data_IF_011148240287
#
_entry.id   IF_011148240287
#
_cell.length_a   1.000
_cell.length_b   1.000
_cell.length_c   1.000
_cell.angle_alpha   90.00
_cell.angle_beta   90.00
_cell.angle_gamma   90.00
#
_symmetry.space_group_name_H-M   'P 1'
#
loop_
_entity.id
_entity.type
_entity.pdbx_description
1 polymer ?
#
# COMPACT_ATOMS: atom_id res chain seq x y z
N UNK A 1 71.79 -24.99 -61.25
CA UNK A 1 72.24 -25.88 -60.13
C UNK A 1 71.02 -26.82 -59.74
N UNK A 2 71.34 -28.15 -59.65
CA UNK A 2 71.61 -29.02 -58.26
C UNK A 2 70.52 -28.65 -57.32
N UNK A 3 69.00 -30.02 -57.52
CA UNK A 3 69.41 -31.21 -56.65
C UNK A 3 68.87 -30.36 -55.57
N UNK A 4 67.99 -31.36 -54.83
CA UNK A 4 67.56 -32.43 -54.88
C UNK A 4 66.52 -32.46 -53.65
N UNK A 5 65.45 -33.61 -53.69
CA UNK A 5 64.73 -34.62 -52.79
C UNK A 5 64.33 -34.21 -52.07
N UNK A 6 62.82 -34.57 -51.70
CA UNK A 6 61.73 -35.72 -51.79
C UNK A 6 62.23 -35.86 -50.33
N UNK A 7 61.23 -37.02 -49.80
CA UNK A 7 59.95 -37.86 -50.47
C UNK A 7 59.23 -38.41 -49.31
N UNK A 8 57.77 -38.44 -49.32
CA UNK A 8 57.29 -39.67 -49.94
C UNK A 8 55.79 -39.56 -49.11
N UNK A 9 54.83 -39.67 -49.82
CA UNK A 9 53.74 -41.28 -49.42
C UNK A 9 52.63 -40.70 -47.96
N UNK A 10 51.20 -40.71 -48.61
CA UNK A 10 50.80 -41.81 -49.33
C UNK A 10 49.39 -41.53 -49.43
N UNK A 11 48.67 -41.78 -50.46
CA UNK A 11 47.37 -42.27 -50.85
C UNK A 11 46.36 -42.04 -50.17
N UNK A 12 45.02 -41.39 -50.66
CA UNK A 12 43.95 -41.78 -50.86
C UNK A 12 42.86 -42.44 -49.39
N UNK A 13 42.13 -41.83 -49.76
CA UNK A 13 40.82 -41.68 -49.80
C UNK A 13 39.40 -41.31 -49.61
N UNK A 14 38.58 -40.74 -50.29
CA UNK A 14 37.63 -40.34 -49.82
C UNK A 14 36.75 -41.30 -48.66
N UNK A 15 36.18 -40.20 -47.78
CA UNK A 15 35.37 -40.97 -47.30
C UNK A 15 34.12 -39.35 -47.00
N UNK A 16 33.54 -39.73 -48.04
CA UNK A 16 31.90 -39.35 -47.18
C UNK A 16 32.05 -38.68 -45.46
N UNK A 17 32.26 -37.86 -44.85
CA UNK A 17 31.40 -37.33 -44.22
C UNK A 17 30.15 -37.73 -44.03
N UNK A 18 29.45 -38.70 -43.73
CA UNK A 18 27.84 -38.87 -43.46
C UNK A 18 27.53 -37.39 -42.78
N UNK A 19 26.14 -37.06 -43.19
CA UNK A 19 25.52 -36.58 -42.60
C UNK A 19 25.24 -37.34 -41.35
N UNK A 20 25.61 -36.75 -40.28
CA UNK A 20 25.03 -37.22 -39.10
C UNK A 20 24.46 -35.70 -38.17
N UNK A 21 22.89 -36.20 -39.81
CA UNK A 21 21.90 -35.41 -38.59
C UNK A 21 22.11 -35.58 -37.12
N UNK A 22 21.29 -34.46 -36.78
CA UNK A 22 21.31 -35.52 -34.98
C UNK A 22 20.15 -36.19 -35.36
N UNK A 23 20.81 -37.47 -35.20
CA UNK A 23 19.66 -38.62 -35.12
C UNK A 23 18.58 -38.31 -34.02
N UNK A 24 16.80 -38.49 -34.27
CA UNK A 24 15.97 -38.27 -33.40
C UNK A 24 16.35 -38.82 -32.29
N UNK A 25 16.93 -38.23 -31.09
CA UNK A 25 17.57 -39.19 -30.02
C UNK A 25 16.08 -39.58 -29.21
N UNK A 26 16.20 -41.10 -29.01
CA UNK A 26 15.13 -41.73 -29.15
C UNK A 26 14.47 -40.78 -27.72
N UNK A 27 12.67 -40.52 -27.51
CA UNK A 27 12.11 -39.73 -26.85
C UNK A 27 12.22 -40.14 -25.53
N UNK A 28 13.22 -40.82 -24.29
CA UNK A 28 13.37 -41.47 -22.98
C UNK A 28 14.64 -41.16 -22.70
N UNK A 29 15.57 -40.38 -23.00
CA UNK A 29 16.79 -39.95 -22.68
C UNK A 29 16.91 -38.23 -22.20
N UNK A 30 17.49 -38.08 -21.19
CA UNK A 30 18.01 -37.04 -20.64
C UNK A 30 19.35 -36.54 -20.69
N UNK A 31 20.13 -35.52 -20.79
CA UNK A 31 21.53 -35.50 -20.86
C UNK A 31 21.77 -34.71 -19.61
N UNK A 32 22.20 -34.90 -18.42
CA UNK A 32 23.01 -34.08 -17.34
C UNK A 32 24.47 -34.42 -16.56
N UNK A 33 25.05 -33.36 -16.70
CA UNK A 33 26.32 -33.56 -15.74
C UNK A 33 26.67 -34.61 -16.95
N UNK A 34 27.24 -35.02 -18.44
CA UNK A 34 27.91 -35.96 -19.15
C UNK A 34 27.18 -37.28 -18.51
N UNK A 35 26.25 -37.40 -17.93
CA UNK A 35 25.45 -38.57 -17.58
C UNK A 35 23.93 -38.92 -18.67
N UNK A 36 23.49 -39.66 -19.14
CA UNK A 36 22.29 -40.10 -19.70
C UNK A 36 21.52 -40.77 -18.73
N UNK A 37 20.29 -40.37 -17.89
CA UNK A 37 19.15 -40.56 -17.78
C UNK A 37 17.96 -40.69 -17.96
N UNK A 38 17.88 -41.80 -18.14
CA UNK A 38 16.28 -42.13 -18.57
C UNK A 38 14.86 -41.30 -17.88
N UNK A 39 13.88 -40.83 -19.03
CA UNK A 39 12.55 -40.84 -18.71
C UNK A 39 11.21 -40.95 -19.23
N UNK A 40 11.64 -42.16 -19.10
CA UNK A 40 10.39 -43.10 -19.00
C UNK A 40 10.11 -43.92 -17.65
N UNK A 41 10.02 -43.30 -16.75
CA UNK A 41 10.38 -44.00 -14.81
C UNK A 41 9.38 -43.24 -14.50
N UNK A 42 9.32 -43.69 -13.40
CA UNK A 42 8.71 -42.45 -12.29
C UNK A 42 9.35 -41.55 -11.96
N UNK A 43 8.72 -40.23 -11.78
CA UNK A 43 9.52 -38.58 -11.88
C UNK A 43 10.17 -38.90 -10.51
N UNK A 44 9.96 -39.10 -9.95
CA UNK A 44 10.17 -39.27 -8.62
C UNK A 44 11.88 -39.90 -8.98
N UNK A 45 11.68 -41.00 -9.23
CA UNK A 45 13.13 -42.09 -9.15
C UNK A 45 14.04 -40.95 -10.38
N UNK A 46 13.32 -40.24 -11.51
CA UNK A 46 14.29 -39.94 -11.98
C UNK A 46 14.99 -38.36 -11.49
N UNK A 47 14.05 -37.43 -10.23
CA UNK A 47 14.30 -36.26 -9.41
C UNK A 47 15.69 -37.25 -8.53
N UNK A 48 15.69 -38.47 -8.06
CA UNK A 48 16.59 -38.85 -7.20
C UNK A 48 17.64 -39.44 -7.66
N UNK A 49 17.87 -39.78 -8.83
CA UNK A 49 19.13 -39.55 -9.97
C UNK A 49 20.03 -38.33 -10.07
N UNK A 50 18.83 -37.33 -10.40
CA UNK A 50 19.52 -35.94 -10.48
C UNK A 50 20.00 -35.42 -9.40
N UNK A 51 19.22 -35.92 -8.12
CA UNK A 51 20.06 -35.04 -6.62
C UNK A 51 21.41 -35.71 -6.83
N UNK A 52 21.52 -37.56 -6.56
CA UNK A 52 22.53 -38.17 -6.69
C UNK A 52 23.85 -37.47 -7.38
N UNK A 53 23.23 -36.96 -8.77
CA UNK A 53 24.56 -36.66 -9.60
C UNK A 53 25.15 -35.39 -9.03
N UNK A 54 24.41 -34.95 -8.26
CA UNK A 54 24.63 -33.34 -7.63
C UNK A 54 25.35 -33.58 -6.80
N UNK A 55 25.37 -34.29 -5.90
CA UNK A 55 26.06 -34.91 -4.68
C UNK A 55 27.28 -34.78 -5.21
N UNK A 56 27.94 -36.21 -6.06
CA UNK A 56 29.07 -36.42 -7.06
C UNK A 56 29.81 -34.86 -7.98
N UNK A 57 28.85 -33.61 -7.46
CA UNK A 57 29.81 -32.44 -8.41
C UNK A 57 28.70 -31.37 -7.54
N UNK A 58 29.34 -30.83 -6.48
CA UNK A 58 28.03 -29.99 -5.74
C UNK A 58 28.50 -28.53 -6.64
N UNK A 59 29.06 -28.17 -7.46
CA UNK A 59 28.74 -27.13 -8.65
C UNK A 59 27.52 -26.82 -9.29
N UNK A 60 26.74 -27.80 -9.40
CA UNK A 60 25.19 -27.89 -9.69
C UNK A 60 24.15 -27.86 -8.53
N UNK A 61 24.59 -27.30 -7.55
CA UNK A 61 23.38 -27.46 -6.23
C UNK A 61 22.34 -26.15 -6.55
N UNK A 62 22.93 -25.40 -7.70
CA UNK A 62 22.11 -24.04 -7.67
C UNK A 62 21.51 -24.11 -9.40
N UNK A 63 21.81 -25.43 -9.55
CA UNK A 63 20.96 -25.49 -10.96
C UNK A 63 19.41 -25.66 -10.96
N UNK A 64 18.72 -25.07 -11.85
CA UNK A 64 16.88 -25.42 -12.49
C UNK A 64 16.85 -26.97 -11.78
N UNK A 65 17.54 -28.19 -12.41
CA UNK A 65 17.43 -29.36 -12.44
C UNK A 65 17.41 -30.04 -11.10
N UNK A 66 18.09 -29.80 -10.06
CA UNK A 66 18.34 -30.35 -8.63
C UNK A 66 17.10 -29.45 -7.91
N UNK A 67 16.87 -28.01 -8.00
CA UNK A 67 16.02 -27.24 -7.55
C UNK A 67 14.66 -27.81 -7.74
N UNK A 68 14.10 -28.28 -8.92
CA UNK A 68 13.18 -29.02 -9.58
C UNK A 68 12.99 -30.02 -9.03
N UNK A 69 14.35 -31.07 -8.85
CA UNK A 69 14.33 -32.53 -8.60
C UNK A 69 13.98 -32.30 -6.90
N UNK A 70 14.69 -31.35 -6.32
CA UNK A 70 14.13 -31.29 -4.74
C UNK A 70 12.64 -31.11 -4.39
N UNK A 71 12.15 -29.98 -5.28
CA UNK A 71 11.01 -29.89 -5.11
C UNK A 71 9.53 -31.27 -5.60
N UNK A 72 10.27 -31.90 -6.37
CA UNK A 72 9.51 -33.53 -6.58
C UNK A 72 9.64 -34.10 -5.32
N UNK A 73 10.79 -34.46 -4.86
CA UNK A 73 11.22 -35.37 -4.10
C UNK A 73 10.55 -34.89 -2.71
N UNK A 74 10.51 -33.62 -2.62
CA UNK A 74 10.00 -33.23 -1.23
C UNK A 74 8.70 -33.41 -1.03
N UNK A 75 7.96 -33.00 -1.91
CA UNK A 75 6.46 -33.37 -2.38
C UNK A 75 6.57 -34.52 -1.98
N UNK A 76 6.72 -35.24 -2.31
CA UNK A 76 6.62 -37.20 -2.43
C UNK A 76 7.27 -37.40 -0.86
N UNK A 77 7.74 -36.84 -0.38
CA UNK A 77 8.46 -37.25 1.01
C UNK A 77 7.41 -36.91 2.23
N UNK A 78 6.40 -35.55 1.70
CA UNK A 78 5.33 -35.42 2.94
C UNK A 78 6.19 -34.06 3.38
N UNK A 79 7.25 -33.32 2.43
CA UNK A 79 7.75 -32.64 3.57
C UNK A 79 7.93 -31.39 2.64
N UNK A 80 6.70 -30.84 2.95
CA UNK A 80 5.83 -29.48 2.23
C UNK A 80 6.84 -28.09 2.67
N UNK A 81 7.68 -27.74 3.53
CA UNK A 81 8.43 -26.62 3.94
C UNK A 81 9.24 -26.69 3.28
N UNK A 82 10.60 -28.07 2.59
CA UNK A 82 11.22 -27.95 1.87
C UNK A 82 10.60 -27.74 0.38
N UNK A 83 10.04 -28.53 0.17
CA UNK A 83 9.23 -28.85 -1.17
C UNK A 83 9.02 -27.17 -1.49
N UNK A 84 8.36 -26.00 -0.67
CA UNK A 84 8.17 -24.77 -0.97
C UNK A 84 9.05 -23.85 -1.36
N UNK A 85 10.54 -24.09 -0.09
CA UNK A 85 11.75 -23.50 -0.53
C UNK A 85 12.48 -24.05 -1.97
N UNK A 86 12.46 -24.89 -1.95
CA UNK A 86 12.92 -25.40 -3.55
C UNK A 86 11.87 -24.66 -4.49
N UNK A 87 10.64 -25.19 -4.70
CA UNK A 87 9.53 -24.06 -5.99
C UNK A 87 10.41 -22.63 -5.85
N UNK A 88 10.17 -22.10 -4.60
CA UNK A 88 11.09 -20.75 -4.49
C UNK A 88 12.31 -20.62 -5.41
N UNK A 89 13.39 -21.62 -4.92
CA UNK A 89 14.97 -21.00 -5.25
C UNK A 89 14.64 -21.76 -6.46
N UNK A 90 13.83 -22.40 -7.14
CA UNK A 90 13.64 -22.81 -8.73
C UNK A 90 13.30 -22.11 -9.47
N UNK A 91 12.26 -21.05 -8.65
CA UNK A 91 11.68 -19.49 -9.29
C UNK A 91 12.73 -18.56 -9.60
N UNK A 92 13.89 -18.48 -8.19
CA UNK A 92 15.15 -17.43 -8.65
C UNK A 92 15.60 -17.98 -9.81
N UNK A 93 15.66 -19.69 -10.79
CA UNK A 93 16.54 -19.70 -11.86
C UNK A 93 15.86 -19.11 -12.76
N UNK A 94 14.89 -18.16 -12.84
CA UNK A 94 14.16 -18.08 -14.28
C UNK A 94 14.73 -17.85 -15.47
N UNK A 95 16.01 -16.89 -15.21
CA UNK A 95 17.02 -16.51 -16.23
C UNK A 95 17.81 -17.30 -16.98
N UNK A 96 17.82 -18.74 -16.39
CA UNK A 96 18.45 -20.16 -17.03
C UNK A 96 17.90 -20.51 -17.50
N UNK A 97 18.54 -21.11 -18.56
CA UNK A 97 18.44 -22.36 -19.56
C UNK A 97 17.51 -23.03 -18.75
N UNK A 98 15.69 -23.29 -19.13
CA UNK A 98 14.57 -23.83 -18.46
C UNK A 98 14.80 -25.83 -19.24
N UNK A 99 15.36 -26.42 -18.11
CA UNK A 99 15.57 -27.60 -18.46
C UNK A 99 13.91 -28.62 -19.73
N UNK A 100 14.78 -29.06 -20.68
CA UNK A 100 13.65 -29.66 -21.58
C UNK A 100 12.20 -30.28 -21.08
N UNK A 101 12.87 -31.22 -19.87
CA UNK A 101 11.63 -32.27 -19.48
C UNK A 101 10.86 -31.84 -18.58
N UNK A 102 11.16 -30.34 -18.26
CA UNK A 102 10.38 -29.61 -17.14
C UNK A 102 9.32 -28.60 -18.22
N UNK A 103 9.55 -28.81 -19.22
CA UNK A 103 8.65 -27.77 -20.01
C UNK A 103 8.05 -28.84 -20.33
N UNK A 104 8.38 -30.12 -21.28
CA UNK A 104 7.07 -31.21 -21.82
C UNK A 104 6.37 -31.30 -20.45
N UNK A 105 6.94 -31.28 -18.99
CA UNK A 105 6.18 -32.00 -17.81
C UNK A 105 4.80 -31.48 -18.27
N UNK A 106 4.03 -30.58 -18.45
CA UNK A 106 2.84 -30.11 -18.25
C UNK A 106 2.02 -30.65 -19.60
N UNK A 107 2.68 -30.80 -20.33
CA UNK A 107 2.24 -31.15 -21.91
C UNK A 107 1.86 -32.67 -22.21
N UNK A 108 1.15 -33.05 -23.63
CA UNK A 108 1.10 -34.51 -23.94
C UNK A 108 2.53 -35.02 -24.28
N UNK A 109 3.60 -34.20 -24.23
CA UNK A 109 4.86 -35.16 -24.76
C UNK A 109 5.44 -35.17 -23.25
N UNK A 110 4.83 -35.24 -22.13
CA UNK A 110 5.74 -35.88 -20.92
C UNK A 110 5.85 -37.48 -20.72
N UNK A 111 6.98 -37.60 -20.60
CA UNK A 111 8.04 -38.91 -20.46
C UNK A 111 7.57 -39.78 -19.27
N UNK A 112 7.25 -38.79 -18.40
CA UNK A 112 7.43 -39.53 -17.37
C UNK A 112 6.07 -39.70 -16.75
N UNK A 113 6.22 -41.15 -15.42
CA UNK A 113 5.55 -42.16 -15.19
C UNK A 113 4.83 -40.93 -14.00
N UNK A 114 4.04 -39.96 -13.47
CA UNK A 114 3.40 -39.51 -12.40
C UNK A 114 2.56 -40.36 -11.49
N UNK A 115 3.13 -40.09 -10.36
CA UNK A 115 2.19 -40.57 -8.93
C UNK A 115 0.88 -40.31 -9.12
N UNK A 116 0.10 -41.09 -8.42
CA UNK A 116 -1.23 -40.40 -7.79
C UNK A 116 -1.05 -38.91 -7.01
N UNK A 117 0.11 -38.71 -6.22
CA UNK A 117 0.39 -37.56 -6.11
C UNK A 117 0.86 -36.15 -6.40
N UNK A 118 1.48 -36.66 -7.85
CA UNK A 118 1.65 -35.96 -8.84
C UNK A 118 0.53 -35.92 -10.11
N UNK A 119 -0.16 -36.18 -10.27
CA UNK A 119 -0.84 -36.66 -11.04
C UNK A 119 -2.26 -35.18 -11.41
N UNK A 120 -1.70 -34.56 -11.12
CA UNK A 120 -2.78 -32.99 -10.89
C UNK A 120 -1.36 -32.19 -11.67
N UNK A 121 -0.42 -32.30 -11.88
CA UNK A 121 0.59 -31.44 -12.78
C UNK A 121 0.38 -31.95 -14.39
N UNK A 122 -0.55 -30.99 -14.59
CA UNK A 122 -1.01 -30.86 -16.47
C UNK A 122 -1.70 -28.97 -16.29
N UNK A 123 -1.20 -29.27 -17.99
CA UNK A 123 -1.77 -27.63 -18.18
C UNK A 123 -3.31 -27.40 -17.64
N UNK A 124 -4.34 -27.99 -17.60
CA UNK A 124 -6.03 -27.87 -17.49
C UNK A 124 -6.13 -27.07 -15.86
N UNK A 125 -5.18 -27.96 -15.17
CA UNK A 125 -5.04 -27.32 -13.50
C UNK A 125 -4.40 -26.27 -13.53
N UNK A 126 -4.21 -24.98 -14.70
CA UNK A 126 -3.51 -23.84 -14.08
C UNK A 126 -4.65 -22.41 -14.24
N UNK A 127 -4.44 -21.74 -13.53
CA UNK A 127 -5.22 -20.53 -13.86
C UNK A 127 -5.20 -19.94 -15.31
N UNK A 128 -5.95 -19.01 -15.57
CA UNK A 128 -6.31 -18.57 -16.96
C UNK A 128 -5.36 -17.67 -16.98
N UNK A 129 -4.92 -16.83 -16.24
CA UNK A 129 -4.16 -15.64 -15.99
C UNK A 129 -2.09 -15.98 -16.11
N UNK A 130 -2.28 -17.54 -15.59
CA UNK A 130 -1.33 -17.96 -15.82
C UNK A 130 -0.57 -19.22 -16.91
N UNK A 131 -1.40 -18.84 -18.09
CA UNK A 131 -1.35 -19.81 -19.07
C UNK A 131 -0.32 -19.77 -20.02
N UNK A 132 0.34 -18.32 -19.82
CA UNK A 132 1.48 -17.39 -20.87
C UNK A 132 2.50 -17.13 -19.93
N UNK A 133 2.23 -17.66 -18.72
CA UNK A 133 3.44 -17.22 -17.72
C UNK A 133 4.45 -18.10 -17.96
N UNK A 134 6.14 -17.97 -17.19
CA UNK A 134 7.02 -18.79 -17.33
C UNK A 134 6.62 -20.27 -16.48
N UNK A 135 7.43 -21.32 -17.29
CA UNK A 135 7.07 -22.98 -16.65
C UNK A 135 6.54 -22.70 -15.15
N UNK A 136 7.85 -22.14 -14.33
CA UNK A 136 7.54 -22.29 -13.10
C UNK A 136 7.18 -21.82 -12.16
N UNK A 137 6.32 -20.44 -12.97
CA UNK A 137 4.96 -19.67 -12.06
C UNK A 137 4.17 -20.76 -12.79
N UNK A 138 3.36 -21.58 -13.71
CA UNK A 138 2.84 -22.65 -14.19
C UNK A 138 2.59 -23.80 -12.65
N UNK A 139 3.92 -24.60 -12.69
CA UNK A 139 4.14 -24.98 -11.76
C UNK A 139 3.98 -25.22 -10.29
N UNK A 140 4.12 -23.83 -9.83
CA UNK A 140 3.93 -22.91 -8.41
C UNK A 140 2.46 -23.01 -8.13
N UNK A 141 1.65 -22.30 -9.51
CA UNK A 141 0.15 -22.47 -9.62
C UNK A 141 -0.58 -23.82 -9.37
N UNK A 142 0.02 -25.17 -10.03
CA UNK A 142 -0.31 -26.29 -10.26
C UNK A 142 -0.78 -26.72 -8.45
N UNK A 143 1.01 -26.74 -7.70
CA UNK A 143 0.55 -26.90 -6.54
C UNK A 143 -0.06 -26.01 -5.52
N UNK A 144 -0.01 -24.96 -5.69
CA UNK A 144 -1.01 -23.87 -4.74
C UNK A 144 -2.30 -24.69 -5.06
N UNK A 145 -2.63 -24.43 -6.20
CA UNK A 145 -4.37 -24.14 -6.53
C UNK A 145 -4.97 -25.77 -5.70
N UNK A 146 -4.36 -27.05 -6.63
CA UNK A 146 -4.78 -28.39 -7.05
C UNK A 146 -4.12 -29.35 -5.65
N UNK A 147 -2.86 -29.46 -5.70
CA UNK A 147 -2.03 -29.76 -4.53
C UNK A 147 -2.31 -29.68 -3.02
N UNK A 148 -2.08 -28.39 -2.59
CA UNK A 148 -2.65 -27.60 -1.59
C UNK A 148 -3.82 -27.67 -1.55
N UNK A 149 -4.86 -27.49 -1.95
CA UNK A 149 -6.07 -27.11 -1.92
C UNK A 149 -6.28 -25.49 -2.11
N UNK A 150 -5.59 -24.88 -2.39
CA UNK A 150 -5.79 -23.58 -1.64
C UNK A 150 -5.40 -22.89 -0.87
N UNK A 151 -4.62 -23.70 0.05
CA UNK A 151 -4.17 -23.80 1.03
C UNK A 151 -2.38 -22.21 1.06
N UNK A 152 -2.91 -21.22 0.69
CA UNK A 152 -1.78 -20.21 0.18
C UNK A 152 -0.61 -19.64 1.01
N UNK A 153 -1.35 -19.42 2.11
CA UNK A 153 -0.19 -18.68 3.28
C UNK A 153 0.80 -19.13 3.42
N UNK A 154 1.25 -20.38 3.23
CA UNK A 154 2.17 -21.24 3.74
C UNK A 154 3.24 -20.99 2.57
N UNK A 155 2.85 -20.54 1.24
CA UNK A 155 3.56 -20.44 0.00
C UNK A 155 4.00 -19.09 0.40
N UNK A 156 3.00 -18.25 0.45
CA UNK A 156 3.58 -16.49 0.39
C UNK A 156 4.49 -16.67 1.77
N UNK A 157 4.52 -16.91 2.87
CA UNK A 157 5.30 -16.87 3.48
C UNK A 157 6.68 -17.46 3.57
N UNK A 158 6.59 -18.60 2.56
CA UNK A 158 8.12 -19.15 2.08
C UNK A 158 8.39 -18.37 1.48
N UNK A 159 7.78 -17.23 0.36
CA UNK A 159 8.50 -16.83 -0.73
C UNK A 159 9.22 -15.49 -0.39
N UNK A 160 8.45 -15.34 0.95
CA UNK A 160 8.81 -13.79 1.59
C UNK A 160 10.16 -14.15 1.80
N UNK A 161 10.61 -15.14 2.52
CA UNK A 161 11.72 -15.37 3.54
C UNK A 161 12.83 -16.38 2.67
N UNK A 162 12.40 -17.05 1.67
CA UNK A 162 13.30 -17.24 0.65
C UNK A 162 14.34 -15.51 -0.57
N UNK A 163 13.34 -14.55 -0.44
CA UNK A 163 13.85 -13.27 -1.06
C UNK A 163 14.79 -12.91 -0.27
N UNK A 164 13.77 -12.89 0.86
CA UNK A 164 14.49 -11.75 1.36
C UNK A 164 16.12 -12.42 2.08
N UNK A 165 16.53 -13.77 2.49
CA UNK A 165 17.46 -14.56 2.44
C UNK A 165 18.50 -14.77 0.75
N UNK A 166 17.83 -14.63 -0.23
CA UNK A 166 18.72 -14.54 -1.59
C UNK A 166 19.42 -13.31 -1.59
N UNK A 167 18.27 -12.02 -1.52
CA UNK A 167 18.81 -10.73 -1.88
C UNK A 167 20.12 -10.58 -1.04
N UNK A 168 20.33 -11.25 0.34
CA UNK A 168 21.52 -10.83 1.42
C UNK A 168 23.13 -11.99 0.84
N UNK A 169 22.64 -12.43 -0.03
CA UNK A 169 23.36 -14.00 -0.16
C UNK A 169 23.92 -14.13 -1.82
N UNK A 170 23.52 -13.05 -2.86
CA UNK A 170 23.96 -13.09 -4.01
C UNK A 170 24.25 -12.48 -4.66
N UNK A 171 25.05 -12.29 -6.14
CA UNK A 171 25.66 -10.93 -6.63
C UNK A 171 24.64 -11.21 -8.03
N UNK A 172 23.15 -11.46 -7.88
CA UNK A 172 22.22 -11.90 -9.11
C UNK A 172 21.93 -10.08 -9.47
N UNK A 173 21.78 -10.32 -10.54
CA UNK A 173 21.56 -8.76 -11.48
C UNK A 173 19.92 -7.96 -10.49
N UNK A 174 20.21 -6.94 -10.07
CA UNK A 174 19.12 -6.58 -8.86
C UNK A 174 17.61 -6.47 -10.04
N UNK A 175 17.82 -6.22 -11.21
CA UNK A 175 16.71 -5.87 -11.99
C UNK A 175 15.77 -7.57 -12.19
N UNK A 176 16.40 -8.37 -12.16
CA UNK A 176 15.89 -9.73 -12.14
C UNK A 176 15.34 -9.99 -11.35
N UNK A 177 15.02 -9.25 -9.79
CA UNK A 177 14.65 -9.69 -8.49
C UNK A 177 13.45 -9.03 -8.64
N UNK A 178 13.42 -7.91 -9.16
CA UNK A 178 12.31 -6.66 -9.08
C UNK A 178 11.12 -7.72 -10.33
N UNK A 179 11.24 -8.29 -11.37
CA UNK A 179 10.93 -8.80 -12.04
C UNK A 179 10.14 -9.97 -11.74
N UNK A 180 10.93 -10.63 -10.61
CA UNK A 180 10.20 -11.77 -10.04
C UNK A 180 9.04 -11.63 -9.15
N UNK A 181 9.29 -10.23 -8.44
CA UNK A 181 8.88 -10.15 -7.20
C UNK A 181 7.43 -9.33 -8.11
N UNK A 182 7.56 -8.59 -8.74
CA UNK A 182 6.43 -7.79 -9.28
C UNK A 182 5.40 -8.60 -10.00
N UNK A 183 6.11 -10.10 -10.63
CA UNK A 183 5.29 -11.02 -11.49
C UNK A 183 4.86 -11.64 -10.69
N UNK A 184 4.95 -12.06 -9.47
CA UNK A 184 4.93 -12.90 -8.24
C UNK A 184 3.41 -12.09 -7.38
N UNK A 185 3.88 -11.17 -7.58
CA UNK A 185 2.84 -10.27 -6.80
C UNK A 185 1.69 -10.25 -7.71
N UNK A 186 1.38 -9.75 -8.87
CA UNK A 186 0.49 -9.68 -9.70
C UNK A 186 0.03 -10.67 -9.88
N UNK A 187 0.69 -11.90 -9.79
CA UNK A 187 0.18 -13.28 -10.49
C UNK A 187 -1.13 -13.91 -9.29
N UNK A 188 -0.47 -13.21 -8.18
CA UNK A 188 -1.02 -13.68 -6.63
C UNK A 188 -1.69 -13.30 -5.61
N UNK A 189 -1.84 -12.05 -6.11
CA UNK A 189 -2.37 -11.23 -5.36
C UNK A 189 -3.84 -11.00 -5.05
N UNK A 190 -4.44 -11.47 -6.16
CA UNK A 190 -5.60 -11.78 -6.22
C UNK A 190 -6.29 -13.01 -5.34
N UNK A 191 -5.46 -14.24 -5.33
CA UNK A 191 -5.43 -15.11 -4.23
C UNK A 191 -5.83 -14.53 -2.56
N UNK A 192 -4.77 -13.92 -2.21
CA UNK A 192 -4.94 -13.13 -0.91
C UNK A 192 -6.06 -11.40 -1.05
N UNK A 193 -6.88 -11.26 -1.66
CA UNK A 193 -7.91 -10.42 -2.04
C UNK A 193 -9.19 -10.70 -0.28
N UNK A 194 -9.34 -11.87 -0.09
CA UNK A 194 -10.09 -12.55 0.66
C UNK A 194 -9.32 -12.69 2.41
N UNK A 195 -7.69 -12.16 2.26
CA UNK A 195 -7.24 -11.67 3.44
C UNK A 195 -6.40 -11.04 3.90
N UNK A 196 -6.98 -9.42 4.00
CA UNK A 196 -6.72 -8.21 3.83
C UNK A 196 -5.52 -7.88 4.73
N UNK A 197 -4.99 -9.03 6.02
CA UNK A 197 -3.62 -9.09 6.25
C UNK A 197 -2.35 -9.39 6.06
N UNK A 198 -2.75 -10.95 5.04
CA UNK A 198 -1.83 -11.65 4.14
C UNK A 198 -1.44 -10.56 3.21
N UNK A 199 -2.41 -9.80 2.08
CA UNK A 199 -2.33 -9.57 1.37
C UNK A 199 -1.65 -7.97 1.72
N UNK A 200 -1.89 -7.72 2.55
CA UNK A 200 -0.89 -6.35 3.35
C UNK A 200 0.27 -6.13 3.50
N UNK A 201 0.71 -7.81 4.03
CA UNK A 201 1.64 -8.33 4.41
C UNK A 201 3.01 -8.27 3.23
N UNK A 202 2.01 -9.10 2.35
CA UNK A 202 2.96 -9.15 0.71
C UNK A 202 3.02 -7.98 -0.06
N UNK A 203 2.01 -7.12 -0.03
CA UNK A 203 1.92 -5.68 -0.81
C UNK A 203 3.10 -4.98 -0.26
N UNK A 204 3.33 -4.82 1.71
CA UNK A 204 4.02 -3.95 2.04
C UNK A 204 5.80 -4.66 1.88
N UNK A 205 5.92 -6.32 1.77
CA UNK A 205 7.09 -6.54 1.70
C UNK A 205 8.06 -6.15 0.40
N UNK A 206 7.05 -6.46 -0.36
CA UNK A 206 7.05 -6.21 -2.24
C UNK A 206 7.50 -4.87 -1.91
N UNK A 207 7.18 -3.57 -1.96
CA UNK A 207 7.16 -2.33 -2.16
C UNK A 207 8.23 -2.61 -1.47
N UNK A 208 9.07 -3.08 -0.15
CA UNK A 208 10.00 -2.71 0.69
C UNK A 208 11.35 -3.20 -0.13
N UNK A 209 11.34 -4.58 -1.19
CA UNK A 209 11.83 -5.09 -1.65
C UNK A 209 12.37 -4.67 -2.90
N UNK A 210 12.11 -4.19 -3.40
CA UNK A 210 11.77 -3.26 -4.89
C UNK A 210 13.00 -2.48 -4.78
N UNK A 211 13.75 -1.90 -6.20
CA UNK A 211 14.44 -1.47 -6.54
C UNK A 211 13.84 -0.13 -7.31
N UNK A 212 13.32 -0.42 -8.18
CA UNK A 212 12.73 -0.09 -9.90
C UNK A 212 11.71 0.24 -8.93
N UNK A 213 10.90 0.71 -10.34
CA UNK A 213 9.30 1.23 -9.99
C UNK A 213 7.79 -0.01 -9.98
N UNK A 214 7.38 0.23 -9.07
CA UNK A 214 6.51 -0.56 -8.76
C UNK A 214 5.14 -1.00 -9.82
N UNK A 215 4.42 -1.87 -9.39
CA UNK A 215 3.33 -2.09 -10.45
C UNK A 215 1.56 -1.33 -10.05
N UNK A 216 0.81 -0.58 -10.89
CA UNK A 216 -0.23 -0.39 -10.26
C UNK A 216 -1.18 -1.09 -9.51
N UNK A 217 -1.07 -2.31 -9.65
CA UNK A 217 -1.51 -3.42 -8.68
C UNK A 217 -0.65 -2.82 -7.11
N UNK A 218 0.00 -2.72 -7.57
CA UNK A 218 1.09 -2.75 -5.92
C UNK A 218 0.71 -1.28 -5.36
N UNK A 219 0.54 -0.26 -6.18
CA UNK A 219 0.39 1.00 -5.60
C UNK A 219 -0.70 1.41 -5.54
N UNK A 220 -2.02 0.51 -6.07
CA UNK A 220 -3.72 0.44 -5.76
C UNK A 220 -3.54 0.20 -4.34
N UNK A 221 -3.22 -1.21 -3.57
CA UNK A 221 -3.21 -1.89 -2.76
C UNK A 221 -2.33 -1.11 -1.58
N UNK A 222 -0.87 -0.81 -1.60
CA UNK A 222 -0.49 0.72 -0.88
C UNK A 222 -1.08 1.55 -0.88
N UNK A 223 -1.85 2.27 -1.42
CA UNK A 223 -2.97 3.23 -1.09
C UNK A 223 -4.36 2.90 -0.23
N UNK A 224 -5.28 1.88 -0.50
CA UNK A 224 -5.97 1.08 0.18
C UNK A 224 -5.54 0.87 1.25
N UNK A 225 -4.54 0.38 1.61
CA UNK A 225 -4.18 -0.54 2.89
C UNK A 225 -4.18 1.31 3.62
N UNK A 226 -3.60 2.48 3.23
CA UNK A 226 -3.40 3.71 3.93
C UNK A 226 -4.85 4.43 4.37
N UNK A 227 -5.77 4.15 3.55
CA UNK A 227 -7.09 4.78 3.76
C UNK A 227 -7.66 5.06 5.31
N UNK A 228 -7.85 6.26 5.90
CA UNK A 228 -8.58 5.97 6.84
C UNK A 228 -7.19 6.48 8.24
N UNK A 229 -6.24 5.34 7.84
CA UNK A 229 -4.76 5.58 8.81
C UNK A 229 -3.88 6.46 8.57
N UNK A 230 -3.74 7.02 7.21
CA UNK A 230 -2.90 8.12 7.25
C UNK A 230 -3.07 8.37 5.19
N UNK A 231 -4.24 9.06 5.13
CA UNK A 231 -4.94 9.70 3.84
C UNK A 231 -4.01 10.26 3.29
N UNK A 232 -2.71 11.18 3.51
CA UNK A 232 -2.31 11.56 2.79
C UNK A 232 -1.17 10.86 1.93
N UNK A 233 -0.81 10.18 2.99
CA UNK A 233 -0.07 8.56 2.23
C UNK A 233 -0.67 7.89 1.24
N UNK A 234 -1.93 7.66 1.58
CA UNK A 234 -2.65 7.22 0.41
C UNK A 234 -2.94 7.91 -0.82
N UNK A 235 -2.65 8.70 -0.73
CA UNK A 235 -3.52 9.85 -1.84
C UNK A 235 -2.14 9.73 -2.72
N UNK A 236 -0.96 9.91 -2.21
CA UNK A 236 0.60 9.88 -2.82
C UNK A 236 0.90 8.43 -3.42
N UNK A 237 0.43 7.60 -2.72
CA UNK A 237 0.58 6.27 -3.19
C UNK A 237 -0.67 6.59 -4.68
N UNK A 238 -1.86 6.87 -4.82
CA UNK A 238 -2.56 6.74 -5.57
C UNK A 238 -2.23 7.52 -6.45
N UNK A 239 -1.30 8.52 -6.15
CA UNK A 239 -0.91 9.39 -7.96
C UNK A 239 0.64 8.69 -8.73
N UNK A 240 0.83 8.07 -7.75
CA UNK A 240 1.89 6.72 -8.41
C UNK A 240 1.39 5.95 -9.27
N UNK A 241 0.32 5.61 -8.33
CA UNK A 241 -0.33 4.34 -8.91
C UNK A 241 -0.97 4.52 -10.91
N UNK A 242 -1.36 6.00 -11.26
CA UNK A 242 -1.75 6.43 -12.00
C UNK A 242 -0.58 6.31 -13.15
N UNK A 243 0.45 7.05 -13.13
CA UNK A 243 2.09 6.74 -13.60
C UNK A 243 2.21 4.97 -14.46
N UNK A 244 2.13 4.16 -13.16
CA UNK A 244 2.91 2.73 -13.15
C UNK A 244 2.25 2.26 -13.96
N UNK A 245 2.90 1.38 -14.52
CA UNK A 245 2.84 -0.01 -15.72
C UNK A 245 1.85 -0.89 -15.21
N UNK A 246 0.45 -0.55 -15.73
CA UNK A 246 0.01 -2.13 -15.65
C UNK A 246 0.31 -3.49 -15.98
N UNK A 247 0.63 -4.49 -15.24
CA UNK A 247 1.19 -5.58 -15.48
C UNK A 247 0.19 -6.80 -15.70
N UNK A 248 -1.45 -6.41 -15.27
CA UNK A 248 -2.60 -7.37 -15.00
C UNK A 248 -3.23 -7.17 -17.01
N UNK A 249 -3.44 -8.53 -17.47
CA UNK A 249 -4.07 -8.71 -18.48
C UNK A 249 -6.14 -8.51 -17.74
N UNK A 250 -5.87 -6.91 -18.64
CA UNK A 250 -7.79 -6.59 -18.61
C UNK A 250 -8.07 -6.42 -17.19
N UNK A 251 -7.33 -6.38 -16.12
CA UNK A 251 -8.13 -5.39 -14.65
C UNK A 251 -7.16 -4.07 -14.49
N UNK A 252 -8.17 -3.52 -13.91
CA UNK A 252 -7.99 -2.26 -13.58
C UNK A 252 -8.65 -1.77 -12.21
N UNK A 253 -7.77 -1.45 -11.67
CA UNK A 253 -8.42 -0.78 -10.30
C UNK A 253 -8.70 0.88 -10.00
N UNK A 254 -8.35 1.50 -11.39
CA UNK A 254 -8.67 3.04 -11.55
C UNK A 254 -10.03 3.51 -10.95
N UNK A 255 -10.82 2.65 -11.23
CA UNK A 255 -12.36 3.03 -10.94
C UNK A 255 -12.41 3.56 -9.18
N UNK A 256 -12.02 2.05 -8.37
CA UNK A 256 -12.20 2.08 -7.28
C UNK A 256 -10.78 2.97 -6.68
N UNK A 257 -9.99 3.11 -7.13
CA UNK A 257 -8.73 4.20 -6.89
C UNK A 257 -9.20 5.66 -6.95
N UNK A 258 -9.73 6.06 -8.00
CA UNK A 258 -10.35 7.23 -7.76
C UNK A 258 -11.15 7.65 -6.84
N UNK A 259 -12.70 6.72 -6.88
CA UNK A 259 -13.58 7.01 -5.92
C UNK A 259 -12.74 6.94 -4.17
N UNK A 260 -11.58 6.22 -4.33
CA UNK A 260 -11.27 5.91 -2.74
C UNK A 260 -10.25 7.60 -2.39
N UNK A 261 -10.13 7.76 -3.55
CA UNK A 261 -8.79 9.09 -3.30
C UNK A 261 -9.93 10.35 -3.29
N UNK A 262 -10.56 10.56 -4.47
CA UNK A 262 -11.71 11.55 -3.81
C UNK A 262 -12.23 11.70 -2.43
N UNK A 263 -12.70 10.77 -1.76
CA UNK A 263 -13.17 9.79 -0.49
C UNK A 263 -12.10 10.65 0.63
N UNK A 264 -10.61 10.37 0.37
CA UNK A 264 -9.79 10.66 1.10
C UNK A 264 -9.30 12.24 1.05
N UNK A 265 -9.26 13.15 -0.04
CA UNK A 265 -8.76 14.38 -0.46
C UNK A 265 -9.81 15.47 0.53
N UNK A 266 -11.11 14.44 0.70
CA UNK A 266 -12.26 15.09 1.06
C UNK A 266 -11.92 15.30 3.01
N UNK A 267 -11.67 14.02 3.17
CA UNK A 267 -11.13 13.82 4.53
C UNK A 267 -9.97 14.90 4.82
N UNK A 268 -9.20 14.85 4.40
CA UNK A 268 -7.92 15.77 4.39
C UNK A 268 -8.00 17.20 4.18
N UNK A 269 -9.68 17.65 3.53
CA UNK A 269 -9.67 19.08 2.74
C UNK A 269 -8.35 19.06 2.07
N UNK A 270 -8.30 18.53 0.81
CA UNK A 270 -7.15 18.85 -0.36
C UNK A 270 -7.87 19.06 -1.21
N UNK A 271 -8.83 20.32 -0.99
CA UNK A 271 -9.46 20.75 -2.69
C UNK A 271 -8.81 20.83 -3.78
N UNK A 272 -7.86 21.01 -4.16
CA UNK A 272 -7.02 20.74 -5.64
C UNK A 272 -7.04 19.71 -5.82
N UNK A 273 -6.42 18.59 -4.97
CA UNK A 273 -6.82 16.97 -5.34
C UNK A 273 -7.89 16.78 -5.54
N UNK A 274 -9.10 16.91 -4.56
CA UNK A 274 -10.04 16.93 -4.93
C UNK A 274 -10.52 16.86 -6.19
N UNK A 275 -10.28 18.32 -7.16
CA UNK A 275 -10.69 18.89 -7.89
C UNK A 275 -10.30 17.97 -9.66
N UNK A 276 -9.12 17.75 -9.42
CA UNK A 276 -8.21 16.76 -10.26
C UNK A 276 -8.56 15.66 -9.96
N UNK A 277 -8.71 14.51 -9.28
CA UNK A 277 -9.45 13.17 -9.34
C UNK A 277 -11.02 13.04 -9.51
N UNK A 278 -12.04 13.92 -9.32
CA UNK A 278 -12.96 14.55 -10.16
C UNK A 278 -13.01 14.41 -11.33
N UNK A 279 -12.28 15.51 -11.89
CA UNK A 279 -11.89 15.29 -13.43
C UNK A 279 -11.55 14.23 -13.64
N UNK A 280 -10.64 13.11 -13.81
CA UNK A 280 -10.13 11.66 -13.96
C UNK A 280 -11.07 10.74 -14.12
N UNK A 281 -12.40 11.03 -12.84
CA UNK A 281 -13.49 10.06 -12.85
C UNK A 281 -14.38 10.36 -13.84
N UNK A 282 -14.87 11.84 -13.59
CA UNK A 282 -15.69 12.18 -14.52
C UNK A 282 -15.36 12.07 -16.05
N UNK A 283 -14.21 11.99 -16.67
CA UNK A 283 -13.58 11.64 -17.91
C UNK A 283 -14.04 10.34 -18.29
N UNK A 284 -13.64 9.18 -17.02
CA UNK A 284 -13.77 7.89 -17.38
C UNK A 284 -15.18 7.06 -17.23
N UNK A 285 -16.43 8.08 -16.51
CA UNK A 285 -17.82 7.56 -16.09
C UNK A 285 -18.74 8.39 -17.04
N UNK A 286 -18.38 9.64 -17.42
CA UNK A 286 -19.10 10.54 -17.78
C UNK A 286 -20.14 11.14 -16.30
N UNK A 287 -20.21 12.47 -16.40
CA UNK A 287 -21.44 13.26 -15.69
C UNK A 287 -22.12 13.04 -15.14
N UNK A 288 -22.88 11.96 -15.99
CA UNK A 288 -24.26 11.73 -14.95
C UNK A 288 -24.28 10.53 -14.17
N UNK A 289 -23.36 10.43 -13.86
CA UNK A 289 -22.81 9.04 -13.35
C UNK A 289 -23.64 9.55 -11.58
N UNK A 290 -24.27 8.30 -11.28
CA UNK A 290 -24.20 8.13 -9.86
C UNK A 290 -23.84 8.60 -8.88
N UNK A 291 -22.51 7.76 -9.22
CA UNK A 291 -21.63 7.79 -8.13
C UNK A 291 -20.80 9.18 -7.40
N UNK A 292 -20.30 9.41 -9.22
CA UNK A 292 -19.88 11.03 -9.50
C UNK A 292 -20.64 12.01 -8.61
N UNK A 293 -21.69 11.85 -8.92
CA UNK A 293 -22.62 12.83 -8.52
C UNK A 293 -23.21 12.74 -6.77
N UNK A 294 -22.68 11.72 -6.40
CA UNK A 294 -22.70 11.69 -5.03
C UNK A 294 -21.46 11.89 -4.41
N UNK A 295 -20.42 11.81 -5.11
CA UNK A 295 -19.19 12.20 -4.50
C UNK A 295 -18.88 13.68 -4.27
N UNK A 296 -19.93 14.32 -6.21
CA UNK A 296 -19.67 15.68 -6.06
C UNK A 296 -20.51 16.52 -4.53
N UNK A 297 -21.54 15.98 -4.21
CA UNK A 297 -22.39 16.22 -3.02
C UNK A 297 -21.55 16.53 -1.99
N UNK A 298 -20.77 14.88 -1.81
CA UNK A 298 -19.69 15.41 -0.70
C UNK A 298 -19.09 16.09 -0.32
N UNK A 299 -18.26 16.11 -1.49
CA UNK A 299 -16.94 17.51 -1.63
C UNK A 299 -17.64 18.79 -1.09
N UNK A 300 -18.50 19.55 -2.07
CA UNK A 300 -19.35 20.49 -2.18
C UNK A 300 -19.76 20.83 -0.65
N UNK A 301 -20.33 19.66 -0.08
CA UNK A 301 -20.94 19.99 1.43
C UNK A 301 -19.82 20.34 2.35
N UNK A 302 -18.81 18.88 2.13
CA UNK A 302 -17.75 19.21 2.74
C UNK A 302 -16.69 20.85 2.25
N UNK A 303 -16.92 21.06 1.72
CA UNK A 303 -16.32 22.80 1.15
C UNK A 303 -17.22 23.71 1.76
N UNK A 304 -18.13 23.63 1.59
CA UNK A 304 -18.97 24.70 2.65
C UNK A 304 -19.03 25.04 3.66
N UNK A 305 -18.99 23.54 4.45
CA UNK A 305 -18.70 23.34 5.52
C UNK A 305 -17.37 23.95 6.20
N UNK A 306 -16.17 23.64 5.48
CA UNK A 306 -15.14 24.23 5.51
C UNK A 306 -14.69 26.20 5.71
N UNK A 307 -15.63 26.70 4.52
CA UNK A 307 -15.60 27.96 4.25
C UNK A 307 -16.29 28.53 5.31
N UNK A 308 -17.54 27.87 5.93
CA UNK A 308 -18.63 28.29 6.94
C UNK A 308 -17.61 28.25 8.15
N UNK A 309 -16.27 27.41 8.80
CA UNK A 309 -15.97 27.57 10.12
C UNK A 309 -14.91 28.79 9.45
N UNK A 310 -14.40 28.44 8.13
CA UNK A 310 -13.65 29.86 7.76
C UNK A 310 -13.99 31.52 8.00
N UNK A 311 -15.09 31.45 7.80
CA UNK A 311 -15.77 32.95 7.73
C UNK A 311 -16.22 33.11 9.34
N UNK A 312 -16.38 32.14 9.96
CA UNK A 312 -17.23 32.27 11.26
C UNK A 312 -16.66 33.22 12.03
N UNK A 313 -17.00 34.41 12.55
CA UNK A 313 -17.60 35.61 13.32
C UNK A 313 -16.44 35.27 14.67
N UNK A 314 -16.37 34.26 14.96
CA UNK A 314 -15.28 34.13 16.29
C UNK A 314 -14.36 32.72 15.91
N UNK A 315 -14.31 32.66 14.56
CA UNK A 315 -13.06 32.07 14.25
C UNK A 315 -11.72 32.32 14.65
N UNK A 316 -10.59 32.21 15.73
CA UNK A 316 -9.67 32.66 16.69
C UNK A 316 -8.50 32.82 15.25
N UNK A 317 -8.08 32.49 14.20
CA UNK A 317 -7.94 32.65 13.32
C UNK A 317 -8.09 34.16 12.52
N UNK A 318 -9.12 34.27 12.84
CA UNK A 318 -9.79 36.02 12.03
C UNK A 318 -9.46 36.99 12.78
N UNK A 319 -9.35 36.60 13.80
CA UNK A 319 -10.00 37.46 15.87
C UNK A 319 -8.53 38.16 15.40
N UNK A 320 -8.71 39.29 15.66
CA UNK A 320 -7.17 40.17 15.69
C UNK A 320 -7.53 41.02 16.97
N UNK A 321 -6.37 40.85 18.38
CA UNK A 321 -6.29 41.79 19.24
C UNK A 321 -6.85 43.52 19.54
N UNK A 322 -7.86 43.58 20.38
CA UNK A 322 -8.07 45.08 20.18
C UNK A 322 -7.39 45.90 21.51
N UNK A 323 -7.79 47.25 21.29
CA UNK A 323 -7.10 47.70 22.24
C UNK A 323 -7.98 48.44 23.00
N UNK A 324 -7.81 48.09 24.52
CA UNK A 324 -8.82 48.41 25.39
C UNK A 324 -9.46 49.82 25.59
N UNK A 325 -8.46 51.45 24.79
CA UNK A 325 -9.64 52.31 24.99
C UNK A 325 -10.69 52.29 23.29
N UNK A 326 -10.33 51.53 22.74
CA UNK A 326 -12.03 50.98 21.76
C UNK A 326 -12.98 50.13 22.28
N UNK A 327 -12.66 49.71 23.62
CA UNK A 327 -13.85 49.02 24.15
C UNK A 327 -14.62 49.66 24.92
N UNK A 328 -15.77 49.88 24.76
CA UNK A 328 -16.95 50.81 25.26
C UNK A 328 -17.00 50.35 26.93
N UNK A 329 -17.05 51.54 27.68
CA UNK A 329 -17.20 51.40 29.12
C UNK A 329 -18.55 50.17 29.23
N UNK A 330 -19.55 50.56 28.41
CA UNK A 330 -20.78 49.20 29.27
C UNK A 330 -20.19 47.90 28.72
N UNK A 331 -19.89 47.52 27.72
CA UNK A 331 -18.88 46.11 27.72
C UNK A 331 -18.00 45.67 28.93
N UNK A 332 -16.61 47.09 29.05
CA UNK A 332 -16.18 46.55 30.09
C UNK A 332 -16.79 46.53 31.46
N UNK A 333 -18.00 46.62 32.06
CA UNK A 333 -18.77 46.42 32.97
C UNK A 333 -19.17 45.41 32.93
N UNK A 334 -19.71 44.69 31.55
CA UNK A 334 -20.00 43.38 31.27
C UNK A 334 -18.73 42.56 31.60
N UNK A 335 -17.47 42.52 30.90
CA UNK A 335 -16.40 41.91 30.92
C UNK A 335 -15.96 41.83 32.36
N UNK A 336 -16.16 42.35 33.41
CA UNK A 336 -15.65 42.62 34.64
C UNK A 336 -16.63 41.78 35.66
N UNK A 337 -17.58 41.84 35.18
CA UNK A 337 -18.74 41.31 35.61
C UNK A 337 -18.67 39.95 35.40
N UNK A 338 -18.26 39.13 34.03
CA UNK A 338 -17.82 37.77 33.56
C UNK A 338 -16.98 37.32 34.51
N UNK A 339 -15.72 38.31 34.00
CA UNK A 339 -14.16 37.87 35.00
C UNK A 339 -14.09 37.52 36.52
N UNK A 340 -15.13 38.01 37.14
CA UNK A 340 -15.02 37.92 38.78
C UNK A 340 -16.09 37.01 38.83
N UNK A 341 -17.14 36.78 38.09
CA UNK A 341 -17.84 35.15 38.49
C UNK A 341 -17.13 33.78 37.61
N UNK A 342 -16.71 34.23 36.52
CA UNK A 342 -16.13 33.07 36.03
C UNK A 342 -14.56 33.03 35.65
N UNK A 343 -13.48 33.83 36.27
CA UNK A 343 -12.41 34.05 35.65
C UNK A 343 -11.37 32.94 36.54
N UNK A 344 -10.30 32.34 35.82
CA UNK A 344 -9.51 32.06 36.65
C UNK A 344 -8.08 32.08 36.17
N UNK A 345 -7.04 31.40 36.48
CA UNK A 345 -5.63 31.93 36.02
C UNK A 345 -5.28 31.76 34.38
N UNK A 346 -5.82 31.22 34.12
CA UNK A 346 -5.38 30.68 32.50
C UNK A 346 -6.97 31.18 31.20
N UNK A 347 -7.95 32.05 32.02
CA UNK A 347 -8.61 32.48 31.12
C UNK A 347 -10.69 32.56 31.97
N UNK A 348 -11.64 32.05 31.41
CA UNK A 348 -12.42 32.23 31.90
C UNK A 348 -13.49 31.20 31.45
N UNK A 349 -13.82 30.38 31.89
CA UNK A 349 -14.56 29.41 31.85
C UNK A 349 -16.12 29.25 32.37
N UNK A 350 -16.86 29.91 31.82
CA UNK A 350 -18.56 30.48 31.69
C UNK A 350 -19.59 29.26 31.96
N UNK A 351 -19.17 28.41 32.64
CA UNK A 351 -20.41 27.16 32.67
C UNK A 351 -21.59 27.51 33.58
N UNK A 352 -22.62 26.97 33.00
CA UNK A 352 -23.96 27.93 33.77
C UNK A 352 -24.16 27.53 35.07
N UNK A 353 -23.76 26.99 35.46
CA UNK A 353 -23.79 26.95 37.84
C UNK A 353 -23.00 28.02 37.87
N UNK A 354 -21.67 28.94 37.16
CA UNK A 354 -21.43 30.16 37.43
C UNK A 354 -21.94 31.42 37.48
N UNK A 355 -22.74 31.24 36.01
CA UNK A 355 -22.87 32.74 35.17
C UNK A 355 -24.74 32.96 36.05
N UNK A 356 -25.51 31.74 36.71
CA UNK A 356 -26.43 32.13 37.12
C UNK A 356 -26.16 33.01 38.76
N UNK A 357 -25.04 33.36 39.14
CA UNK A 357 -25.07 34.24 40.27
C UNK A 357 -24.51 35.42 39.68
N UNK A 358 -23.81 35.88 38.27
CA UNK A 358 -23.41 36.97 37.50
C UNK A 358 -24.80 37.64 36.82
N UNK A 359 -25.42 37.02 36.17
CA UNK A 359 -26.84 37.08 35.03
C UNK A 359 -28.49 36.77 35.96
N UNK A 360 -29.08 37.40 35.38
CA UNK A 360 -30.47 36.88 35.66
C UNK A 360 -31.32 35.88 35.10
N UNK A 361 -30.24 35.83 34.37
CA UNK A 361 -31.18 34.24 32.92
C UNK A 361 -29.47 34.18 32.42
N UNK A 362 -29.88 32.47 32.13
CA UNK A 362 -29.25 32.18 30.74
C UNK A 362 -29.07 32.90 29.57
N UNK A 363 -30.26 33.11 29.29
CA UNK A 363 -30.54 33.82 28.04
C UNK A 363 -29.76 35.11 28.28
N UNK A 364 -29.60 35.88 28.81
CA UNK A 364 -28.84 37.52 29.42
C UNK A 364 -27.46 36.78 29.13
N UNK A 365 -26.83 36.13 29.82
CA UNK A 365 -25.47 35.75 30.19
C UNK A 365 -25.30 34.80 28.54
N UNK A 366 -25.93 34.54 27.50
CA UNK A 366 -25.72 33.86 26.66
C UNK A 366 -25.61 35.17 25.32
N UNK A 367 -26.60 36.35 25.97
CA UNK A 367 -26.64 37.55 24.86
C UNK A 367 -25.21 38.27 25.33
N UNK A 368 -25.10 38.18 26.36
CA UNK A 368 -23.55 39.25 27.10
C UNK A 368 -22.23 38.89 26.51
N UNK A 369 -22.28 37.22 26.40
CA UNK A 369 -20.87 36.51 25.76
C UNK A 369 -20.85 36.51 24.53
N UNK A 370 -21.91 36.00 23.62
CA UNK A 370 -21.48 36.64 22.28
C UNK A 370 -21.30 37.65 21.82
N UNK A 371 -22.33 38.72 22.63
CA UNK A 371 -21.75 40.47 21.89
C UNK A 371 -20.14 40.74 22.30
N UNK A 372 -19.72 40.06 23.50
CA UNK A 372 -18.39 40.06 23.84
C UNK A 372 -17.32 39.26 23.01
N UNK A 373 -17.91 38.34 22.30
CA UNK A 373 -16.77 37.03 21.08
C UNK A 373 -17.36 37.84 20.13
N UNK A 374 -18.32 38.35 19.27
CA UNK A 374 -18.45 39.14 17.63
C UNK A 374 -17.84 40.57 18.02
N UNK A 375 -17.53 41.44 19.41
CA UNK A 375 -16.82 42.42 19.69
C UNK A 375 -15.59 42.41 19.38
N UNK A 376 -14.94 40.77 19.13
CA UNK A 376 -13.80 40.69 19.83
C UNK A 376 -12.98 41.04 20.77
N UNK A 377 -13.83 41.23 22.03
CA UNK A 377 -12.88 41.31 23.20
C UNK A 377 -12.89 40.28 24.25
N UNK A 378 -13.14 39.12 23.78
CA UNK A 378 -13.21 37.74 23.98
C UNK A 378 -12.94 36.87 22.92
N UNK A 379 -12.00 35.85 22.81
CA UNK A 379 -11.91 34.80 21.94
C UNK A 379 -11.40 33.48 22.63
N UNK A 380 -11.60 32.23 21.38
CA UNK A 380 -11.50 31.13 21.94
C UNK A 380 -10.31 30.46 21.43
N UNK A 381 -9.72 29.35 21.86
CA UNK A 381 -8.42 28.97 21.07
C UNK A 381 -8.68 28.39 20.03
N UNK A 382 -7.52 28.60 19.14
CA UNK A 382 -8.07 27.72 18.06
C UNK A 382 -7.74 26.51 18.14
N UNK A 383 -7.84 25.56 19.25
CA UNK A 383 -7.60 24.08 19.49
C UNK A 383 -9.39 23.84 19.72
N UNK A 384 -9.80 24.41 20.67
CA UNK A 384 -11.05 24.32 21.36
C UNK A 384 -12.19 24.75 20.15
N UNK A 385 -11.78 25.82 19.02
CA UNK A 385 -12.98 25.85 17.90
C UNK A 385 -12.37 24.96 16.86
N UNK A 386 -11.74 24.73 16.75
CA UNK A 386 -11.68 23.29 15.98
C UNK A 386 -12.28 22.09 16.04
N UNK A 387 -12.35 22.10 17.65
CA UNK A 387 -13.11 20.32 18.33
C UNK A 387 -14.86 20.96 18.54
N UNK A 388 -15.26 21.81 18.01
CA UNK A 388 -16.59 22.38 18.04
C UNK A 388 -17.26 20.99 16.63
N UNK A 389 -18.19 20.76 17.04
CA UNK A 389 -19.16 20.23 15.77
C UNK A 389 -19.86 21.14 14.83
N UNK A 390 -20.28 20.47 13.52
CA UNK A 390 -20.57 21.73 12.97
C UNK A 390 -22.42 22.98 13.54
N UNK A 391 -22.92 21.91 14.03
CA UNK A 391 -23.98 21.50 14.22
C UNK A 391 -23.99 22.90 15.88
N UNK A 392 -23.05 22.73 16.65
CA UNK A 392 -22.78 23.74 17.60
C UNK A 392 -21.79 24.93 17.07
N UNK A 393 -21.41 25.35 16.13
CA UNK A 393 -20.83 26.53 15.89
C UNK A 393 -21.72 27.58 15.88
N UNK A 394 -22.99 27.50 15.15
CA UNK A 394 -24.27 28.30 15.39
C UNK A 394 -25.25 28.16 16.99
N UNK A 395 -24.87 27.67 17.84
CA UNK A 395 -25.38 27.51 18.65
C UNK A 395 -24.55 27.74 20.57
N UNK A 396 -24.36 28.87 20.89
CA UNK A 396 -23.78 29.56 21.93
C UNK A 396 -24.00 28.84 22.88
N UNK A 397 -25.37 28.23 23.15
CA UNK A 397 -25.08 27.57 24.35
C UNK A 397 -24.26 25.91 24.92
N UNK A 398 -23.86 25.38 23.21
CA UNK A 398 -22.58 24.59 23.49
C UNK A 398 -21.60 25.21 23.60
N UNK A 399 -21.29 26.69 23.03
CA UNK A 399 -19.59 27.24 23.28
C UNK A 399 -19.61 27.67 24.50
N UNK A 400 -20.45 27.65 25.33
CA UNK A 400 -20.46 28.18 26.61
C UNK A 400 -19.96 27.77 28.01
N UNK A 401 -20.65 26.24 27.41
CA UNK A 401 -20.20 24.95 28.64
C UNK A 401 -18.64 24.35 28.24
N UNK A 402 -18.51 24.26 26.76
CA UNK A 402 -17.31 23.60 26.22
C UNK A 402 -15.63 24.29 25.86
N UNK A 403 -16.06 25.48 25.64
CA UNK A 403 -14.82 26.71 25.63
C UNK A 403 -14.34 27.11 26.76
N UNK A 404 -12.89 27.54 26.87
CA UNK A 404 -12.26 28.66 27.39
C UNK A 404 -12.33 29.71 26.52
N UNK A 405 -12.52 30.80 26.96
CA UNK A 405 -12.31 32.42 27.05
C UNK A 405 -11.42 32.85 27.40
N UNK A 406 -10.65 33.52 26.63
CA UNK A 406 -9.38 34.18 26.26
C UNK A 406 -9.86 35.66 25.83
N UNK A 407 -9.37 36.26 27.14
CA UNK A 407 -9.20 38.20 26.91
C UNK A 407 -8.43 38.19 25.11
N UNK A 408 -9.04 39.45 24.75
CA UNK A 408 -8.45 39.41 23.15
C UNK A 408 -8.55 40.98 23.01
N UNK A 409 -7.25 41.82 24.60
CA UNK A 409 -6.98 42.85 24.64
C UNK A 409 -5.78 43.13 25.02
N UNK A 410 -4.89 43.90 23.90
CA UNK A 410 -3.54 43.90 23.59
C UNK A 410 -3.13 44.47 25.33
N UNK A 411 -1.90 43.63 25.93
CA UNK A 411 -1.55 43.86 27.31
C UNK A 411 -2.03 43.51 28.46
N UNK A 412 -3.50 43.13 28.36
CA UNK A 412 -4.15 42.62 29.35
C UNK A 412 -4.08 40.85 29.30
N UNK A 413 -3.48 40.68 31.01
CA UNK A 413 -3.43 38.91 31.05
C UNK A 413 -4.82 38.39 31.02
N UNK A 414 -4.68 37.09 30.59
CA UNK A 414 -5.97 36.16 30.99
C UNK A 414 -6.12 36.21 32.91
N UNK A 415 -5.47 36.76 33.37
CA UNK A 415 -5.08 35.84 34.66
C UNK A 415 -6.28 36.86 35.92
N UNK A 416 -7.27 35.98 36.40
CA UNK A 416 -8.51 36.99 36.99
C UNK A 416 -7.86 38.46 37.57
N UNK A 417 -6.94 38.06 38.65
CA UNK A 417 -6.60 38.94 39.82
C UNK A 417 -5.73 39.87 38.39
N UNK A 418 -5.39 40.25 37.73
CA UNK A 418 -4.43 40.98 37.09
C UNK A 418 -5.51 41.32 35.48
N UNK A 419 -6.39 40.88 35.23
CA UNK A 419 -7.51 41.64 34.55
C UNK A 419 -8.05 42.27 35.23
N UNK A 420 -8.43 41.98 36.23
CA UNK A 420 -10.21 42.51 37.09
C UNK A 420 -9.24 44.06 36.99
N UNK A 421 -8.04 43.68 38.17
CA UNK A 421 -7.90 45.31 38.28
C UNK A 421 -7.04 46.39 37.28
N UNK A 422 -6.63 45.43 36.35
CA UNK A 422 -6.69 46.82 34.83
C UNK A 422 -7.59 47.33 34.62
N UNK A 423 -9.06 46.37 34.30
CA UNK A 423 -9.88 46.70 33.61
C UNK A 423 -10.46 47.42 34.59
N UNK A 424 -10.83 47.71 36.31
CA UNK A 424 -11.50 48.39 36.90
C UNK A 424 -11.14 49.80 36.98
N UNK A 425 -9.32 49.70 37.07
CA UNK A 425 -8.70 51.39 36.89
C UNK A 425 -9.18 51.63 35.75
N UNK A 426 -8.99 51.28 34.79
CA UNK A 426 -9.63 51.75 33.44
C UNK A 426 -11.06 52.72 33.55
N UNK A 427 -11.81 51.47 34.02
CA UNK A 427 -13.69 51.79 34.40
C UNK A 427 -13.31 53.41 35.20
N UNK A 428 -12.72 53.21 36.35
CA UNK A 428 -12.76 54.39 36.90
C UNK A 428 -11.89 55.72 36.47
N UNK A 429 -10.89 55.96 35.68
CA UNK A 429 -10.62 56.91 34.88
C UNK A 429 -11.60 57.28 33.92
N UNK A 430 -12.37 56.41 33.45
CA UNK A 430 -13.48 56.81 32.75
C UNK A 430 -14.72 57.72 33.15
N UNK A 431 -14.46 57.64 34.17
CA UNK A 431 -15.50 58.87 35.18
C UNK A 431 -16.85 58.14 35.23
N UNK A 432 -16.96 57.26 35.46
CA UNK A 432 -18.64 56.34 36.63
C UNK A 432 -18.29 56.59 37.96
#
# INVERSE_FOLDING_TARGET
>A
MVNRKSKKNRNKQQRQKKNENPQRRGNGEYLFNNTILPTNIPLIDFCSLVIDQVKLNPALENSPDYHFSNMIVHWENKDYESHRISAFLLLMTIYDEVPSYIIRLMTEENEFILSERLSFIHLDNISEGLKLAHVYYKLIDCFIRTGAKGRNSSYFKTFMKVIANKKENSNYPLHHYDDILLRFYEYYHRVLIKNDNELNNLTLFIYQHLEGEGSQSLYFFLSYFCLNKNDQQAIDYALTCLNSRNYADGTSYNFSLCKNTIRATIRCNLWHEYDKWMDILESAVGGDNPELLQLREQGECAINKALARHEHPINPTNVTPITLDSVKTEELLILLSIIDGCGGDWGIVAKEELLRYTFPSKEIANKQLINLLTQHILKISVSDFSSLKDDDLYNFDSFINLCRFHLNIIGISDTKTISLKVLQEEVLKRGI
#
